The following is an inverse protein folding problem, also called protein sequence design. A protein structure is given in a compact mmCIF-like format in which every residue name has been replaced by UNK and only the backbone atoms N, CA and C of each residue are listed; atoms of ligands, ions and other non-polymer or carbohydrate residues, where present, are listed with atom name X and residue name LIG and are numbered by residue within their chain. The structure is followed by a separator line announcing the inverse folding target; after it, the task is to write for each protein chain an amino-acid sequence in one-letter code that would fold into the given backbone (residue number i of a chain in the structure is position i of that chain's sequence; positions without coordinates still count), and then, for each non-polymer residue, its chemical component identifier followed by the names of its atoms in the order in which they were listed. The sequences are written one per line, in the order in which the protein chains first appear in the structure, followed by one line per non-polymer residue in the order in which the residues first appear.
data_IF_708593009096
#
_entry.id   IF_708593009096
#
_cell.length_a   1.000
_cell.length_b   1.000
_cell.length_c   1.000
_cell.angle_alpha   90.00
_cell.angle_beta   90.00
_cell.angle_gamma   90.00
#
_symmetry.space_group_name_H-M   'P 1'
#
loop_
_entity.id
_entity.type
_entity.pdbx_description
1 polymer ?
#
# COMPACT_ATOMS: atom_id res chain seq x y z
N UNK A 1 -8.71 15.84 -8.05
CA UNK A 1 -8.58 14.31 -8.28
C UNK A 1 -7.05 13.86 -8.54
N UNK A 2 -7.20 14.95 -10.15
CA UNK A 2 -5.97 14.81 -10.99
C UNK A 2 -4.85 14.84 -10.77
N UNK A 3 -4.11 16.22 -9.87
CA UNK A 3 -2.95 15.91 -9.19
C UNK A 3 -2.21 15.17 -8.14
N UNK A 4 -3.54 14.43 -7.44
CA UNK A 4 -3.81 13.69 -6.66
C UNK A 4 -3.41 11.91 -7.25
N UNK A 5 -3.75 12.18 -8.60
CA UNK A 5 -2.88 11.01 -9.11
C UNK A 5 -2.06 11.48 -10.08
N UNK A 6 -1.38 12.00 -10.18
CA UNK A 6 -0.02 12.41 -10.34
C UNK A 6 1.05 12.47 -9.55
N UNK A 7 0.82 12.90 -8.54
CA UNK A 7 1.43 12.80 -7.31
C UNK A 7 2.04 11.35 -7.40
N UNK A 8 0.84 10.29 -7.22
CA UNK A 8 0.87 8.73 -7.37
C UNK A 8 1.69 8.19 -8.49
N UNK A 9 2.16 8.84 -9.31
CA UNK A 9 2.98 7.86 -10.54
C UNK A 9 4.48 7.46 -9.53
N UNK A 10 4.42 6.35 -10.16
CA UNK A 10 5.98 5.55 -9.73
C UNK A 10 5.90 5.00 -7.96
N UNK A 11 4.72 5.16 -7.54
CA UNK A 11 3.98 5.07 -6.22
C UNK A 11 4.02 3.63 -5.75
N UNK A 12 4.29 2.72 -5.10
CA UNK A 12 3.32 1.22 -4.76
C UNK A 12 2.44 1.11 -3.81
N UNK A 13 2.01 0.32 -3.92
CA UNK A 13 0.84 -0.14 -2.95
C UNK A 13 -0.59 0.58 -2.83
N UNK A 14 -0.34 1.54 -4.69
CA UNK A 14 -2.00 1.95 -4.57
C UNK A 14 -2.93 1.19 -4.59
N UNK A 15 -4.19 1.27 -4.48
CA UNK A 15 -5.10 0.45 -4.57
C UNK A 15 -6.05 1.73 -5.17
N UNK A 16 -7.05 1.19 -5.98
CA UNK A 16 -8.10 2.24 -7.13
C UNK A 16 -9.40 1.30 -6.90
N UNK A 17 -10.11 2.10 -6.54
CA UNK A 17 -11.56 1.67 -6.74
C UNK A 17 -12.20 2.46 -7.91
N UNK A 18 -12.76 1.43 -9.52
CA UNK A 18 -13.25 1.73 -10.49
C UNK A 18 -14.47 1.33 -10.43
N UNK A 19 -15.02 2.52 -10.59
CA UNK A 19 -16.81 2.46 -11.24
C UNK A 19 -17.18 0.98 -11.58
N UNK A 20 -16.44 0.96 -13.02
CA UNK A 20 -16.77 0.07 -13.45
C UNK A 20 -16.33 -1.96 -13.75
N UNK A 21 -15.49 -1.42 -12.11
CA UNK A 21 -14.22 -2.85 -12.51
C UNK A 21 -15.21 -3.19 -11.27
N UNK A 22 -15.23 -4.37 -10.83
CA UNK A 22 -15.89 -5.56 -9.83
C UNK A 22 -15.22 -6.12 -8.56
N UNK A 23 -14.76 -4.44 -7.87
CA UNK A 23 -14.17 -3.80 -6.58
C UNK A 23 -12.84 -3.26 -7.00
N UNK A 24 -11.42 -3.40 -5.61
CA UNK A 24 -10.66 -2.99 -5.84
C UNK A 24 -10.02 -3.70 -6.88
N UNK A 25 -9.17 -2.77 -7.46
CA UNK A 25 -8.00 -2.82 -7.79
C UNK A 25 -6.41 -2.53 -7.02
N UNK A 26 -5.94 -3.76 -6.67
CA UNK A 26 -4.87 -3.56 -5.80
C UNK A 26 -3.58 -3.70 -6.58
N UNK A 27 -2.30 -3.28 -5.84
CA UNK A 27 -1.25 -3.11 -6.47
C UNK A 27 -1.09 -2.21 -7.16
N UNK A 28 -1.82 -1.55 -7.67
CA UNK A 28 -1.51 -0.56 -9.06
C UNK A 28 -0.68 0.24 -9.14
N UNK A 29 0.19 0.00 -10.62
CA UNK A 29 0.45 1.38 -10.19
C UNK A 29 0.30 2.29 -12.10
N UNK A 30 0.25 3.52 -11.00
CA UNK A 30 0.10 4.60 -12.07
C UNK A 30 0.60 4.63 -12.72
N UNK A 31 0.92 4.66 -14.34
CA UNK A 31 1.97 4.91 -15.37
C UNK A 31 1.72 6.63 -16.19
N UNK A 32 0.61 6.94 -16.29
CA UNK A 32 0.33 8.51 -16.57
C UNK A 32 -0.85 9.08 -16.22
N UNK A 33 -0.89 10.32 -16.17
CA UNK A 33 -2.04 11.04 -15.99
C UNK A 33 -2.07 12.47 -16.97
N UNK A 34 -3.03 12.19 -18.10
CA UNK A 34 -3.24 13.00 -19.23
C UNK A 34 -4.61 13.69 -18.94
N UNK A 35 -4.57 14.51 -18.96
CA UNK A 35 -5.91 15.69 -18.13
C UNK A 35 -7.32 15.14 -17.49
N UNK A 36 -7.92 14.57 -18.46
CA UNK A 36 -9.33 13.79 -17.61
C UNK A 36 -8.89 12.42 -17.55
N UNK A 37 -7.70 11.46 -17.85
CA UNK A 37 -7.26 10.40 -18.39
C UNK A 37 -6.63 9.74 -17.35
N UNK A 38 -6.28 8.65 -16.95
CA UNK A 38 -5.48 8.06 -16.04
C UNK A 38 -4.89 6.77 -16.89
N UNK A 39 -3.69 6.25 -16.98
CA UNK A 39 -3.46 5.28 -17.52
C UNK A 39 -2.62 4.38 -16.20
N UNK A 40 -3.15 3.29 -15.50
CA UNK A 40 -2.77 2.26 -14.95
C UNK A 40 -2.32 0.96 -14.94
N UNK A 41 -1.35 0.51 -14.85
CA UNK A 41 -1.24 -0.59 -14.29
C UNK A 41 -1.89 -1.92 -13.22
N UNK A 42 -2.44 -2.98 -13.25
CA UNK A 42 -2.58 -3.97 -11.83
C UNK A 42 -2.46 -5.26 -12.25
N UNK A 43 -2.27 -5.93 -11.27
CA UNK A 43 -2.06 -7.69 -11.30
C UNK A 43 -3.64 -8.30 -10.83
N UNK A 44 -4.22 -8.77 -11.67
CA UNK A 44 -5.23 -9.82 -11.67
C UNK A 44 -4.75 -10.81 -11.00
N UNK A 45 -5.12 -11.34 -9.63
CA UNK A 45 -5.32 -12.48 -9.30
C UNK A 45 -6.36 -13.47 -9.82
N UNK A 46 -5.83 -14.04 -10.57
CA UNK A 46 -6.60 -15.52 -10.89
C UNK A 46 -6.32 -16.97 -10.37
N UNK A 47 -6.25 -17.80 -9.99
CA UNK A 47 -5.91 -18.81 -9.26
C UNK A 47 -4.41 -19.86 -10.15
N UNK A 48 -5.08 -19.65 -10.79
CA UNK A 48 -4.25 -20.23 -12.26
C UNK A 48 -2.99 -19.56 -12.78
N UNK A 49 -2.91 -17.85 -12.97
CA UNK A 49 -2.15 -17.18 -13.64
C UNK A 49 -2.26 -15.98 -13.15
N UNK A 50 -1.03 -15.52 -12.76
CA UNK A 50 -0.88 -14.03 -12.71
C UNK A 50 -0.66 -13.11 -13.97
N UNK A 51 -1.84 -12.48 -14.23
CA UNK A 51 -1.80 -11.51 -15.62
C UNK A 51 -1.92 -10.26 -14.97
N UNK A 52 -0.71 -9.39 -15.73
CA UNK A 52 -0.33 -8.03 -15.55
C UNK A 52 -1.44 -7.62 -16.83
N UNK A 53 -2.00 -6.29 -16.42
CA UNK A 53 -3.36 -5.75 -17.21
C UNK A 53 -2.71 -4.43 -16.78
N UNK A 54 -2.56 -3.52 -18.23
CA UNK A 54 -2.57 -2.06 -18.43
C UNK A 54 -4.38 -1.31 -18.99
N UNK A 55 -4.40 -0.28 -18.44
CA UNK A 55 -5.52 -0.26 -18.59
C UNK A 55 -5.68 1.57 -18.48
N UNK A 56 -6.29 2.45 -19.41
CA UNK A 56 -6.49 3.53 -19.33
C UNK A 56 -7.92 3.95 -19.59
N UNK A 57 -8.59 4.26 -18.29
CA UNK A 57 -9.84 5.19 -18.50
C UNK A 57 -9.98 6.75 -17.27
N UNK A 58 -10.96 7.35 -17.77
CA UNK A 58 -11.51 9.09 -17.25
C UNK A 58 -11.31 8.76 -15.59
N UNK A 59 -10.45 9.85 -15.21
CA UNK A 59 -10.26 9.97 -13.48
C UNK A 59 -12.13 10.42 -13.46
N UNK A 60 -13.07 11.36 -13.64
CA UNK A 60 -14.37 10.82 -13.29
C UNK A 60 -15.24 8.89 -12.98
N UNK A 61 -14.14 7.94 -13.80
CA UNK A 61 -14.48 6.76 -13.42
C UNK A 61 -14.11 6.21 -12.31
N UNK A 62 -13.00 6.84 -11.41
CA UNK A 62 -12.32 7.03 -10.41
C UNK A 62 -13.03 6.97 -8.98
N UNK A 63 -13.64 5.75 -8.43
CA UNK A 63 -14.14 6.39 -7.20
C UNK A 63 -13.88 6.62 -5.92
N UNK A 64 -12.68 5.67 -5.39
CA UNK A 64 -12.30 6.15 -4.22
C UNK A 64 -10.22 5.47 -4.67
N UNK A 65 -9.13 6.25 -3.89
CA UNK A 65 -8.14 6.24 -3.76
C UNK A 65 -7.30 5.77 -2.70
N UNK A 66 -7.28 4.12 -2.25
CA UNK A 66 -6.35 4.43 -1.10
C UNK A 66 -5.00 3.90 -1.28
N UNK A 67 -3.66 4.16 -0.60
CA UNK A 67 -2.05 4.53 -0.63
C UNK A 67 -1.76 3.28 0.82
N UNK A 68 -1.89 1.88 0.45
CA UNK A 68 -1.68 1.40 1.70
C UNK A 68 0.25 1.98 1.97
N UNK A 69 0.44 2.05 3.33
CA UNK A 69 1.22 2.89 4.17
C UNK A 69 1.75 1.31 4.57
N UNK A 70 2.61 0.07 3.93
CA UNK A 70 3.00 -1.01 4.13
C UNK A 70 4.48 -0.30 5.01
N UNK A 71 4.64 -0.22 6.11
CA UNK A 71 6.12 0.66 7.04
C UNK A 71 6.86 -0.95 7.20
N UNK A 72 6.71 -2.26 6.52
CA UNK A 72 7.60 -3.01 6.88
C UNK A 72 8.60 -3.08 5.82
N UNK A 73 9.74 -2.97 6.68
CA UNK A 73 11.06 -2.45 5.85
C UNK A 73 11.26 -3.92 4.80
N UNK A 74 11.44 -3.76 4.07
CA UNK A 74 11.66 -4.78 2.65
C UNK A 74 13.05 -5.46 3.08
N UNK A 75 13.82 -5.27 4.37
CA UNK A 75 15.21 -5.10 4.33
C UNK A 75 15.35 -6.52 5.72
N UNK A 76 15.24 -7.30 5.65
CA UNK A 76 15.28 -8.77 6.54
C UNK A 76 16.02 -8.34 7.68
N UNK A 77 17.36 -7.78 7.65
CA UNK A 77 18.02 -7.36 8.49
C UNK A 77 17.32 -6.16 9.81
N UNK A 78 16.79 -4.99 8.69
CA UNK A 78 15.75 -3.96 9.42
C UNK A 78 14.34 -4.47 10.36
N UNK A 79 13.93 -5.64 9.52
CA UNK A 79 12.64 -6.19 10.28
C UNK A 79 13.22 -6.99 11.88
N UNK A 80 13.95 -7.63 11.51
CA UNK A 80 14.80 -8.45 12.70
C UNK A 80 15.05 -7.03 13.72
N UNK A 81 16.11 -6.44 13.38
CA UNK A 81 16.72 -4.89 14.42
C UNK A 81 15.27 -4.61 14.97
N UNK A 82 14.05 -4.17 14.45
CA UNK A 82 12.74 -4.22 15.02
C UNK A 82 12.52 -5.04 15.90
N UNK A 83 12.64 -5.99 15.84
CA UNK A 83 12.01 -7.00 16.72
C UNK A 83 12.52 -7.02 17.49
N UNK A 84 13.75 -7.07 17.89
CA UNK A 84 14.67 -7.70 18.79
C UNK A 84 14.28 -5.83 19.78
N UNK A 85 14.16 -4.63 18.77
CA UNK A 85 14.04 -3.73 19.81
C UNK A 85 12.61 -3.38 20.28
N UNK A 86 11.43 -4.33 19.74
CA UNK A 86 10.32 -4.73 20.78
C UNK A 86 10.48 -5.25 21.86
N UNK A 87 11.05 -6.23 21.30
CA UNK A 87 11.12 -7.57 23.18
C UNK A 87 11.75 -7.10 23.91
N UNK A 88 12.91 -5.78 23.75
CA UNK A 88 13.48 -5.54 24.55
C UNK A 88 12.86 -4.49 25.62
N UNK A 89 11.66 -3.58 24.78
CA UNK A 89 11.09 -2.47 25.21
C UNK A 89 9.71 -3.32 26.44
N UNK A 90 9.40 -4.78 25.65
CA UNK A 90 8.07 -4.95 26.31
C UNK A 90 8.95 -6.03 27.70
N UNK A 91 10.01 -6.47 27.47
CA UNK A 91 10.78 -6.83 28.87
C UNK A 91 11.09 -5.78 29.72
N UNK A 92 11.30 -4.33 29.17
CA UNK A 92 11.51 -3.53 30.38
C UNK A 92 10.10 -3.00 30.78
N UNK A 93 9.44 -3.20 30.05
CA UNK A 93 7.82 -2.20 30.81
C UNK A 93 7.06 -3.50 31.95
N UNK A 94 7.68 -4.94 31.69
CA UNK A 94 7.14 -5.99 32.85
C UNK A 94 8.20 -5.50 33.85
N UNK A 95 9.28 -5.05 33.79
CA UNK A 95 10.65 -4.86 34.71
C UNK A 95 9.85 -3.88 35.59
N UNK A 96 9.67 -2.90 35.19
CA UNK A 96 8.81 -1.68 35.76
C UNK A 96 7.78 -1.57 36.30
N UNK A 97 6.72 -2.91 35.86
CA UNK A 97 5.27 -3.19 36.51
C UNK A 97 6.11 -3.80 37.89
N UNK A 98 7.05 -4.26 37.77
CA UNK A 98 6.86 -5.51 39.34
C UNK A 98 7.83 -4.69 40.41
N UNK A 99 8.34 -3.59 40.43
CA UNK A 99 8.75 -2.54 41.33
C UNK A 99 7.88 -2.29 42.26
N UNK A 100 8.40 -2.86 43.40
CA UNK A 100 7.63 -2.72 44.92
C UNK A 100 7.46 -1.34 45.56
N UNK A 101 6.53 -1.08 45.82
CA UNK A 101 6.36 0.05 47.06
C UNK A 101 6.56 -0.07 47.82
N UNK A 102 8.23 0.92 48.70
CA UNK A 102 8.50 0.55 49.58
C UNK A 102 7.34 0.96 50.40
#
# INVERSE_FOLDING_TARGET
MESKLQELIGQQNVWLLVKTSNGWLKNVDILDVNGDTVTFRYESESEVDKKIWEKTTRIENIAEIEIRLMSIPKDHKKVQDLRQKFSKLLEQEIQESQEPLE
#
